data_IF_769515588685
#
_entry.id   IF_769515588685
#
_cell.length_a   1.000
_cell.length_b   1.000
_cell.length_c   1.000
_cell.angle_alpha   90.00
_cell.angle_beta   90.00
_cell.angle_gamma   90.00
#
_symmetry.space_group_name_H-M   'P 1'
#
loop_
_entity.id
_entity.type
_entity.pdbx_description
1 polymer ?
#
# COMPACT_ATOMS: atom_id res chain seq x y z
N UNK A 1 -25.91 -0.98 12.54
CA UNK A 1 -24.86 -1.71 11.82
C UNK A 1 -23.71 -0.47 11.52
N UNK A 2 -22.28 -0.87 12.02
CA UNK A 2 -21.04 0.38 11.40
C UNK A 2 -21.21 0.21 10.06
N UNK A 3 -21.25 1.00 9.40
CA UNK A 3 -21.17 0.58 7.70
C UNK A 3 -19.52 0.39 7.14
N UNK A 4 -19.93 -0.33 6.30
CA UNK A 4 -18.44 -0.92 5.78
C UNK A 4 -16.97 -0.09 5.51
N UNK A 5 -17.50 1.26 5.51
CA UNK A 5 -16.15 1.95 5.74
C UNK A 5 -15.98 2.40 6.78
N UNK A 6 -16.22 2.07 8.19
CA UNK A 6 -15.87 2.15 9.79
C UNK A 6 -15.29 1.06 9.77
N UNK A 7 -16.02 -0.56 8.68
CA UNK A 7 -15.15 -1.49 9.67
C UNK A 7 -13.80 -1.34 8.93
N UNK A 8 -13.68 -1.05 7.65
CA UNK A 8 -11.99 -0.91 6.96
C UNK A 8 -11.59 0.02 7.57
N UNK A 9 -11.94 1.38 8.14
CA UNK A 9 -10.58 2.05 8.79
C UNK A 9 -10.30 1.57 10.12
N UNK A 10 -11.47 0.71 10.68
CA UNK A 10 -11.24 0.16 12.46
C UNK A 10 -10.07 -1.34 11.95
N UNK A 11 -10.63 -1.95 11.02
CA UNK A 11 -9.78 -2.91 10.36
C UNK A 11 -8.02 -2.42 10.32
N UNK A 12 -7.82 -1.39 10.00
CA UNK A 12 -6.69 -0.77 9.24
C UNK A 12 -6.26 -0.24 10.70
N UNK A 13 -6.85 0.47 11.19
CA UNK A 13 -6.23 1.52 12.44
C UNK A 13 -6.15 0.22 13.59
N UNK A 14 -6.88 -0.95 14.09
CA UNK A 14 -6.78 -1.62 14.89
C UNK A 14 -6.28 -2.78 15.36
N UNK A 15 -5.93 -3.53 13.95
CA UNK A 15 -5.51 -4.72 13.98
C UNK A 15 -4.32 -4.83 12.69
N UNK A 16 -4.37 -4.04 10.98
CA UNK A 16 -3.45 -4.24 10.78
C UNK A 16 -1.87 -2.90 10.76
N UNK A 17 -2.38 -1.97 11.25
CA UNK A 17 -1.37 -1.30 11.82
C UNK A 17 -0.93 -1.28 12.59
N UNK A 18 -1.03 -1.75 14.12
CA UNK A 18 -0.12 -2.47 15.25
C UNK A 18 0.92 -2.99 14.43
N UNK A 19 0.12 -4.34 14.09
CA UNK A 19 1.20 -5.63 13.37
C UNK A 19 2.50 -4.77 12.12
N UNK A 20 1.97 -3.99 11.34
CA UNK A 20 2.89 -3.50 10.68
C UNK A 20 4.16 -2.43 11.20
N UNK A 21 3.88 -1.98 12.27
CA UNK A 21 4.91 -1.00 12.72
C UNK A 21 5.53 -2.41 13.72
N UNK A 22 5.27 -3.43 14.13
CA UNK A 22 6.31 -3.93 14.64
C UNK A 22 7.12 -4.76 13.54
N UNK A 23 7.01 -4.92 12.01
CA UNK A 23 8.24 -5.38 10.98
C UNK A 23 8.57 -3.76 10.43
N UNK A 24 8.63 -2.80 11.32
CA UNK A 24 8.84 -1.52 11.04
C UNK A 24 8.84 -0.20 10.21
N UNK A 25 7.78 -0.91 10.09
CA UNK A 25 6.45 0.05 8.67
C UNK A 25 6.43 0.95 9.79
N UNK A 26 5.87 2.46 8.99
CA UNK A 26 5.72 4.14 9.09
C UNK A 26 4.53 4.12 8.50
N UNK A 27 3.57 4.73 8.84
CA UNK A 27 2.47 5.35 8.70
C UNK A 27 1.36 4.84 9.30
N UNK A 28 -0.15 5.05 8.98
CA UNK A 28 -1.61 4.86 9.34
C UNK A 28 -2.20 4.77 8.02
N UNK A 29 -3.82 4.22 8.35
CA UNK A 29 -5.26 4.04 7.86
C UNK A 29 -4.13 3.50 6.63
N UNK A 30 -4.40 3.95 4.92
CA UNK A 30 -4.20 3.19 3.66
C UNK A 30 -2.68 4.15 3.06
N UNK A 31 -1.85 4.28 4.08
CA UNK A 31 -0.67 4.73 3.39
C UNK A 31 0.71 4.30 4.89
N UNK A 32 1.34 3.67 4.04
CA UNK A 32 2.49 2.77 4.81
C UNK A 32 3.91 3.66 4.06
N UNK A 33 5.47 3.39 4.68
CA UNK A 33 6.26 3.22 4.02
C UNK A 33 7.41 2.34 4.94
N UNK A 34 8.17 2.31 4.02
CA UNK A 34 9.65 1.44 4.78
C UNK A 34 10.35 2.63 4.79
N UNK A 35 11.16 2.97 6.04
CA UNK A 35 11.71 4.31 6.30
C UNK A 35 13.34 3.68 4.98
N UNK A 36 13.56 5.14 4.55
CA UNK A 36 14.80 5.03 4.36
C UNK A 36 15.31 6.54 3.99
N UNK A 37 16.32 6.62 3.75
CA UNK A 37 16.91 8.14 3.85
C UNK A 37 17.12 8.48 2.12
N UNK A 38 17.25 7.38 1.65
CA UNK A 38 17.80 7.50 -0.17
C UNK A 38 16.02 7.44 -0.97
N UNK A 39 15.65 6.81 -0.40
CA UNK A 39 14.37 6.49 -0.78
C UNK A 39 13.06 6.92 -0.89
N UNK A 40 12.06 7.09 -1.47
CA UNK A 40 10.72 7.00 -1.19
C UNK A 40 10.49 5.58 -1.51
N UNK A 41 9.60 4.32 -0.35
CA UNK A 41 9.53 3.32 -0.24
C UNK A 41 7.85 3.00 0.12
N UNK A 42 6.95 3.35 -0.58
CA UNK A 42 5.26 3.73 -0.21
C UNK A 42 5.02 2.30 -0.48
N UNK A 43 3.89 2.16 0.33
CA UNK A 43 2.68 1.28 -0.02
C UNK A 43 1.20 2.03 0.46
N UNK A 44 0.39 2.05 -0.69
CA UNK A 44 -0.91 2.77 -0.66
C UNK A 44 -2.26 1.25 -0.42
N UNK A 45 -2.87 1.83 0.34
CA UNK A 45 -4.34 0.73 0.44
C UNK A 45 -5.11 1.57 -0.85
N UNK A 46 -5.32 0.85 -1.87
CA UNK A 46 -6.15 1.61 -2.79
C UNK A 46 -7.74 0.87 -2.55
N UNK A 47 -8.94 1.68 -2.09
CA UNK A 47 -10.74 1.39 -2.34
C UNK A 47 -10.93 1.31 -3.93
N UNK A 48 -11.91 0.64 -4.58
CA UNK A 48 -12.51 0.46 -5.59
C UNK A 48 -12.95 1.31 -5.47
N UNK A 49 -13.66 2.44 -7.05
CA UNK A 49 -14.32 3.55 -7.07
C UNK A 49 -16.02 2.72 -7.12
N UNK A 50 -16.05 1.51 -7.24
CA UNK A 50 -17.40 1.00 -7.47
C UNK A 50 -17.27 0.01 -5.72
N UNK A 51 -17.91 1.14 -4.96
CA UNK A 51 -18.19 0.35 -3.65
C UNK A 51 -19.63 1.14 -3.33
N UNK A 52 -20.39 0.18 -2.66
CA UNK A 52 -21.49 0.79 -1.33
C UNK A 52 -21.64 0.71 -0.02
N UNK A 53 -22.62 0.33 0.36
CA UNK A 53 -23.20 0.66 1.63
C UNK A 53 -22.91 -1.15 2.04
N UNK A 54 -22.76 -1.93 1.06
CA UNK A 54 -23.27 -3.41 1.22
C UNK A 54 -21.92 -4.29 1.11
N UNK A 55 -20.80 -3.52 0.53
CA UNK A 55 -19.27 -3.97 0.42
C UNK A 55 -18.42 -3.36 0.03
N UNK A 56 -17.41 -3.28 0.33
CA UNK A 56 -16.08 -2.59 -0.46
C UNK A 56 -15.10 -3.71 -1.20
N UNK A 57 -14.15 -3.10 -1.93
CA UNK A 57 -13.08 -3.81 -2.59
C UNK A 57 -11.98 -3.02 -2.56
N UNK A 58 -10.58 -3.60 -1.65
CA UNK A 58 -9.48 -2.98 -2.06
C UNK A 58 -8.28 -3.59 -2.40
N UNK A 59 -7.27 -3.08 -2.64
CA UNK A 59 -5.82 -3.68 -3.17
C UNK A 59 -4.58 -2.58 -2.48
N UNK A 60 -3.23 -3.32 -2.86
CA UNK A 60 -2.46 -2.50 -2.64
C UNK A 60 -1.20 -2.47 -3.96
N UNK A 61 -0.88 -1.13 -3.39
CA UNK A 61 -0.25 -0.68 -4.77
C UNK A 61 1.08 -0.24 -3.68
N UNK A 62 2.22 -0.67 -4.77
CA UNK A 62 4.10 -0.61 -4.29
C UNK A 62 4.39 0.60 -4.96
N UNK A 63 5.27 1.44 -4.50
CA UNK A 63 6.09 2.35 -5.01
C UNK A 63 7.13 2.78 -4.66
N UNK A 64 8.72 2.52 -5.38
CA UNK A 64 9.77 2.58 -4.87
C UNK A 64 10.56 3.73 -5.90
N UNK A 65 11.08 4.89 -5.24
CA UNK A 65 11.84 5.77 -6.44
C UNK A 65 13.06 6.69 -5.48
N UNK A 66 14.21 6.46 -5.95
CA UNK A 66 15.41 7.61 -5.38
C UNK A 66 14.73 8.82 -5.19
N UNK A 67 14.76 9.29 -3.68
CA UNK A 67 14.47 10.83 -3.51
C UNK A 67 15.02 11.81 -4.25
N UNK A 68 16.16 11.31 -5.06
CA UNK A 68 17.29 12.50 -5.82
C UNK A 68 16.49 12.26 -7.59
N UNK A 69 15.68 11.45 -7.91
CA UNK A 69 15.19 10.90 -8.99
C UNK A 69 13.91 11.90 -8.96
N UNK A 70 13.41 11.71 -7.91
CA UNK A 70 12.13 12.37 -7.48
C UNK A 70 12.08 13.85 -7.46
N UNK A 71 13.16 14.28 -6.89
CA UNK A 71 13.37 15.55 -7.07
C UNK A 71 14.11 16.00 -8.23
N UNK A 72 14.73 15.88 -9.11
CA UNK A 72 14.72 16.47 -10.79
C UNK A 72 13.77 15.97 -11.30
N UNK A 73 12.87 15.22 -10.81
CA UNK A 73 11.47 15.20 -12.32
C UNK A 73 10.52 16.37 -12.04
N UNK A 74 10.48 16.86 -10.09
CA UNK A 74 10.22 17.93 -10.05
C UNK A 74 10.50 19.51 -10.35
N UNK A 75 11.51 19.39 -10.52
CA UNK A 75 12.30 20.54 -11.15
C UNK A 75 11.65 20.91 -12.66
N UNK A 76 11.47 19.60 -13.39
CA UNK A 76 10.94 20.06 -15.12
C UNK A 76 9.43 19.80 -14.66
N UNK A 77 8.66 19.73 -13.71
CA UNK A 77 7.29 19.45 -13.54
C UNK A 77 6.68 19.76 -11.89
N UNK A 78 6.71 21.21 -11.72
CA UNK A 78 6.65 22.15 -11.13
C UNK A 78 5.03 21.48 -9.97
N UNK A 79 4.26 20.99 -10.54
CA UNK A 79 2.69 20.99 -10.84
C UNK A 79 2.94 19.12 -9.89
N UNK A 80 4.26 18.78 -9.49
CA UNK A 80 4.31 17.10 -9.00
C UNK A 80 4.68 17.70 -7.13
N UNK A 81 3.89 16.54 -6.38
CA UNK A 81 3.50 17.03 -5.15
C UNK A 81 5.62 16.82 -4.25
N UNK A 82 5.56 17.56 -3.08
CA UNK A 82 6.76 17.30 -2.30
C UNK A 82 7.74 15.74 -2.29
N UNK A 83 6.11 14.91 -1.91
CA UNK A 83 6.07 13.58 -1.69
C UNK A 83 4.94 12.69 -2.47
N UNK A 84 5.31 11.74 -3.13
CA UNK A 84 4.80 11.15 -4.02
C UNK A 84 3.81 10.23 -3.25
N UNK A 85 2.95 9.55 -3.55
CA UNK A 85 2.08 8.22 -3.31
C UNK A 85 1.70 7.37 -4.04
N UNK A 86 1.78 6.03 -3.35
CA UNK A 86 1.62 4.94 -3.98
C UNK A 86 0.40 4.60 -5.02
N UNK A 87 -0.69 5.38 -4.58
CA UNK A 87 -1.94 5.23 -5.44
C UNK A 87 -1.81 6.15 -6.54
N UNK A 88 -0.77 6.60 -7.00
CA UNK A 88 -1.11 7.54 -8.23
C UNK A 88 0.28 6.91 -9.25
N UNK A 89 0.33 7.07 -10.08
CA UNK A 89 0.81 6.52 -11.54
C UNK A 89 1.72 8.14 -11.68
N UNK A 90 2.92 7.48 -11.23
CA UNK A 90 4.12 8.71 -11.54
C UNK A 90 4.83 8.27 -12.48
N UNK A 91 5.72 9.41 -13.61
CA UNK A 91 6.64 9.24 -14.47
C UNK A 91 7.38 8.95 -14.05
N UNK A 92 7.60 8.02 -12.98
CA UNK A 92 9.22 7.72 -12.46
C UNK A 92 9.04 6.93 -11.30
N UNK A 93 10.50 6.04 -11.06
CA UNK A 93 9.99 5.20 -10.04
C UNK A 93 9.66 3.59 -10.44
N UNK A 94 9.75 2.42 -9.82
CA UNK A 94 9.03 1.27 -9.83
C UNK A 94 7.67 1.24 -9.06
N UNK A 95 6.74 0.20 -9.74
CA UNK A 95 5.01 0.23 -9.28
C UNK A 95 4.94 -0.66 -9.72
N UNK A 96 4.07 -1.38 -8.56
CA UNK A 96 3.73 -2.94 -8.46
C UNK A 96 2.08 -2.56 -7.88
N UNK A 97 1.01 -3.57 -8.55
CA UNK A 97 0.30 -3.88 -7.34
C UNK A 97 0.47 -5.35 -6.88
N UNK A 98 -0.19 -5.56 -5.88
CA UNK A 98 0.76 -6.52 -4.66
C UNK A 98 0.42 -8.26 -5.07
N UNK A 99 -0.89 -7.73 -6.10
CA UNK A 99 -1.50 -9.31 -6.71
C UNK A 99 -0.58 -9.84 -7.31
N UNK A 100 0.20 -9.10 -8.35
CA UNK A 100 1.00 -10.06 -9.20
C UNK A 100 2.77 -10.48 -8.40
N UNK A 101 2.73 -9.87 -6.90
CA UNK A 101 3.80 -11.10 -6.35
C UNK A 101 2.96 -11.91 -5.01
N UNK A 102 2.09 -12.08 -5.58
CA UNK A 102 1.30 -13.23 -4.57
C UNK A 102 1.40 -14.70 -5.94
N UNK A 103 1.11 -15.90 -5.24
CA UNK A 103 1.62 -17.18 -5.82
C UNK A 103 0.85 -17.32 -7.12
N UNK A 104 -0.38 -16.24 -7.25
CA UNK A 104 -0.90 -16.42 -8.79
C UNK A 104 -0.71 -15.52 -9.76
N UNK A 105 0.19 -14.78 -9.27
CA UNK A 105 0.95 -13.86 -10.84
C UNK A 105 -0.25 -12.89 -10.81
N UNK A 106 -1.38 -12.43 -10.58
CA UNK A 106 -2.48 -11.55 -11.31
C UNK A 106 -3.11 -10.52 -10.03
N UNK A 107 -3.60 -9.82 -10.48
CA UNK A 107 -4.25 -8.61 -9.82
C UNK A 107 -5.55 -9.39 -9.28
N UNK A 108 -5.18 -9.03 -7.56
CA UNK A 108 -5.86 -8.68 -6.62
C UNK A 108 -6.44 -8.13 -5.58
N UNK A 109 -7.75 -7.85 -5.57
CA UNK A 109 -8.69 -7.28 -4.42
C UNK A 109 -9.04 -7.77 -3.44
N UNK A 110 -9.00 -7.99 -2.18
CA UNK A 110 -9.88 -8.36 -1.04
C UNK A 110 -11.31 -7.66 -1.07
N UNK A 111 -12.16 -8.53 -0.90
CA UNK A 111 -13.68 -8.03 -0.87
C UNK A 111 -13.53 -8.11 1.33
N UNK A 112 -14.23 -6.61 1.54
CA UNK A 112 -14.72 -6.66 2.69
C UNK A 112 -16.21 -6.30 3.25
N UNK A 113 -16.71 -6.89 3.43
CA UNK A 113 -18.37 -7.01 3.61
C UNK A 113 -18.48 -7.55 4.89
N UNK A 114 -20.19 -7.71 5.24
CA UNK A 114 -20.37 -8.09 7.01
C UNK A 114 -20.57 -9.63 7.13
N UNK A 115 -19.95 -10.24 6.77
CA UNK A 115 -19.44 -11.66 6.46
C UNK A 115 -18.32 -11.65 6.58
N UNK A 116 -17.06 -10.91 6.19
CA UNK A 116 -15.73 -10.87 6.35
C UNK A 116 -15.15 -10.92 7.95
N UNK A 117 -14.21 -12.35 8.09
CA UNK A 117 -13.63 -12.62 9.19
C UNK A 117 -12.65 -11.47 8.70
N UNK A 118 -12.45 -10.63 10.17
CA UNK A 118 -11.47 -9.57 10.39
C UNK A 118 -9.99 -9.98 10.58
N UNK A 119 -10.06 -10.83 11.27
CA UNK A 119 -8.37 -11.38 11.54
C UNK A 119 -7.71 -12.28 10.60
N UNK A 120 -8.27 -12.89 10.13
CA UNK A 120 -7.98 -13.75 8.80
C UNK A 120 -7.99 -12.73 7.34
N UNK A 121 -8.87 -11.86 7.22
CA UNK A 121 -8.23 -10.82 6.24
C UNK A 121 -6.96 -9.76 6.52
N UNK A 122 -6.77 -9.58 7.99
CA UNK A 122 -5.69 -9.03 8.24
C UNK A 122 -4.61 -9.57 8.31
N UNK A 123 -4.98 -10.87 8.21
CA UNK A 123 -3.41 -11.80 8.64
C UNK A 123 -2.68 -12.03 6.57
N UNK A 124 -3.80 -12.11 6.44
CA UNK A 124 -3.58 -12.40 4.29
C UNK A 124 -2.83 -10.74 4.01
N UNK A 125 -3.09 -10.02 4.95
CA UNK A 125 -2.70 -8.13 4.17
C UNK A 125 -1.40 -8.26 4.98
N UNK A 126 -1.08 -8.21 6.03
CA UNK A 126 0.32 -8.46 7.11
C UNK A 126 1.06 -9.01 6.06
N UNK A 127 0.75 -10.18 5.47
CA UNK A 127 1.57 -11.36 5.10
C UNK A 127 1.93 -11.11 3.93
N UNK A 128 0.58 -10.63 3.08
CA UNK A 128 1.36 -10.20 1.36
C UNK A 128 1.93 -8.72 1.50
N UNK A 129 2.09 -7.73 2.30
CA UNK A 129 2.92 -6.99 3.21
C UNK A 129 4.20 -7.68 3.74
N UNK A 130 4.37 -7.80 4.30
CA UNK A 130 5.23 -8.36 5.17
C UNK A 130 6.52 -9.40 4.32
N UNK A 131 5.89 -10.29 3.93
CA UNK A 131 6.22 -11.62 3.33
C UNK A 131 6.60 -11.30 1.80
N UNK A 132 5.73 -10.68 0.99
CA UNK A 132 5.90 -10.62 -0.39
C UNK A 132 6.51 -8.86 -0.76
N UNK A 133 5.58 -7.96 -0.47
CA UNK A 133 6.06 -6.24 -0.44
C UNK A 133 7.29 -5.86 -0.34
N UNK A 134 7.61 -5.98 0.79
CA UNK A 134 8.65 -5.69 1.54
C UNK A 134 9.92 -5.94 0.66
N UNK A 135 10.32 -7.34 0.82
CA UNK A 135 11.39 -7.92 0.19
C UNK A 135 11.58 -7.23 -1.18
N UNK A 136 10.36 -7.17 -2.16
CA UNK A 136 10.61 -6.67 -3.38
C UNK A 136 11.13 -5.28 -3.61
N UNK A 137 10.20 -4.55 -2.38
CA UNK A 137 10.85 -3.49 -2.27
C UNK A 137 11.87 -2.80 -2.23
N UNK A 138 12.67 -3.59 -0.79
CA UNK A 138 14.14 -3.62 -0.59
C UNK A 138 15.08 -4.11 -1.58
N UNK A 139 14.44 -5.09 -2.39
CA UNK A 139 15.56 -5.07 -4.01
C UNK A 139 15.43 -3.70 -5.01
N UNK A 140 14.80 -3.12 -5.07
CA UNK A 140 14.43 -2.24 -5.66
C UNK A 140 15.37 -1.17 -5.21
N UNK A 141 15.44 -0.82 -3.62
CA UNK A 141 15.98 0.09 -2.74
C UNK A 141 17.51 -0.07 -3.18
N UNK A 142 18.05 -1.25 -2.90
CA UNK A 142 19.43 -1.72 -3.40
C UNK A 142 19.71 -1.96 -4.55
N UNK A 143 18.96 -2.25 -5.63
CA UNK A 143 19.48 -2.06 -7.18
C UNK A 143 19.35 -0.62 -7.63
N UNK A 144 19.21 0.51 -7.12
CA UNK A 144 19.05 2.08 -7.34
C UNK A 144 20.24 2.72 -7.45
#
# INVERSE_FOLDING_TARGET
MAKVQDTFRDLLKCIVAPRLREYGLKGSGQNYAIKSDSHWALIGLQKSMFGDANGLKFTINLYVVPKEHWDATRRERSYLPTTPTANVHWPVGWVKRIGYLLPKGQDHWWPLDANTELNGLADEIVDAICNKAVPAMQEQIRNA
#
